data_IF_891064477530
#
_entry.id   IF_891064477530
#
_cell.length_a   1.000
_cell.length_b   1.000
_cell.length_c   1.000
_cell.angle_alpha   90.00
_cell.angle_beta   90.00
_cell.angle_gamma   90.00
#
_symmetry.space_group_name_H-M   'P 1'
#
loop_
_entity.id
_entity.type
_entity.pdbx_description
1 polymer ?
#
# COMPACT_ATOMS: atom_id res chain seq x y z
N UNK A 1 30.26 49.38 -28.10
CA UNK A 1 30.05 49.08 -26.57
C UNK A 1 28.22 48.45 -26.79
N UNK A 2 27.72 49.48 -27.46
CA UNK A 2 26.19 48.48 -27.02
C UNK A 2 25.91 47.76 -27.09
N UNK A 3 26.34 46.68 -28.07
CA UNK A 3 25.97 45.02 -28.45
C UNK A 3 26.41 44.20 -27.58
N UNK A 4 27.42 44.52 -26.36
CA UNK A 4 27.49 43.63 -25.33
C UNK A 4 25.95 44.03 -24.36
N UNK A 5 26.04 44.76 -24.01
CA UNK A 5 24.60 44.98 -23.42
C UNK A 5 23.20 44.58 -23.72
N UNK A 6 22.81 44.30 -25.31
CA UNK A 6 21.87 44.03 -25.69
C UNK A 6 21.84 42.36 -25.38
N UNK A 7 22.95 41.92 -25.56
CA UNK A 7 23.24 40.26 -24.95
C UNK A 7 23.14 39.78 -24.23
N UNK A 8 23.21 40.61 -23.03
CA UNK A 8 22.89 40.62 -21.42
C UNK A 8 21.59 40.38 -21.39
N UNK A 9 21.03 41.36 -22.04
CA UNK A 9 19.55 41.22 -21.93
C UNK A 9 18.94 39.90 -21.49
N UNK A 10 19.01 39.49 -23.21
CA UNK A 10 18.86 38.11 -23.78
C UNK A 10 18.80 37.03 -22.97
N UNK A 11 20.40 37.48 -22.29
CA UNK A 11 20.94 36.06 -21.81
C UNK A 11 20.25 35.70 -20.35
N UNK A 12 20.05 37.06 -19.91
CA UNK A 12 19.33 37.44 -18.00
C UNK A 12 17.99 36.67 -18.07
N UNK A 13 17.17 36.87 -19.60
CA UNK A 13 15.71 36.49 -19.81
C UNK A 13 16.04 35.05 -20.20
N UNK A 14 16.57 34.92 -20.53
CA UNK A 14 16.99 33.10 -20.92
C UNK A 14 17.03 32.34 -19.27
N UNK A 15 18.32 33.04 -18.35
CA UNK A 15 19.04 32.15 -17.37
C UNK A 15 17.59 32.10 -15.91
N UNK A 16 16.53 33.84 -16.51
CA UNK A 16 15.85 33.72 -15.50
C UNK A 16 14.51 32.85 -15.81
N UNK A 17 14.51 32.44 -16.91
CA UNK A 17 13.27 31.94 -17.50
C UNK A 17 13.42 30.30 -17.34
N UNK A 18 15.00 29.44 -16.99
CA UNK A 18 15.56 28.77 -17.24
C UNK A 18 15.39 28.24 -15.66
N UNK A 19 15.77 29.21 -14.58
CA UNK A 19 15.58 29.39 -13.35
C UNK A 19 14.01 28.83 -12.60
N UNK A 20 13.32 29.55 -13.00
CA UNK A 20 11.75 28.98 -12.94
C UNK A 20 11.46 28.02 -13.62
N UNK A 21 11.82 27.50 -14.57
CA UNK A 21 11.50 26.25 -15.36
C UNK A 21 12.12 25.00 -14.41
N UNK A 22 13.50 25.07 -13.56
CA UNK A 22 14.14 24.17 -12.90
C UNK A 22 13.50 24.73 -11.48
N UNK A 23 12.85 25.23 -11.09
CA UNK A 23 12.00 25.55 -9.64
C UNK A 23 10.93 24.73 -9.70
N UNK A 24 9.88 24.51 -10.98
CA UNK A 24 8.56 24.40 -11.61
C UNK A 24 8.93 22.73 -11.62
N UNK A 25 10.31 22.23 -12.09
CA UNK A 25 10.37 21.11 -12.10
C UNK A 25 10.97 20.14 -11.14
N UNK A 26 11.74 20.69 -9.97
CA UNK A 26 11.91 20.56 -8.55
C UNK A 26 10.34 20.58 -7.97
N UNK A 27 9.99 21.48 -8.10
CA UNK A 27 8.70 21.20 -7.35
C UNK A 27 7.74 20.41 -7.55
N UNK A 28 7.38 19.89 -8.71
CA UNK A 28 6.74 18.58 -9.88
C UNK A 28 7.93 17.40 -9.02
N UNK A 29 8.67 17.08 -8.94
CA UNK A 29 9.88 16.50 -8.62
C UNK A 29 9.66 15.63 -7.25
N UNK A 30 9.16 17.10 -6.40
CA UNK A 30 8.95 17.27 -4.50
C UNK A 30 7.57 16.37 -4.46
N UNK A 31 6.24 17.31 -5.45
CA UNK A 31 5.11 16.87 -5.31
C UNK A 31 5.26 14.91 -5.65
N UNK A 32 5.77 14.62 -7.12
CA UNK A 32 5.40 13.24 -6.67
C UNK A 32 6.45 12.46 -6.31
N UNK A 33 7.59 12.93 -5.09
CA UNK A 33 8.17 12.25 -4.56
C UNK A 33 7.92 11.99 -2.92
N UNK A 34 7.22 13.13 -2.35
CA UNK A 34 6.59 13.53 -1.70
C UNK A 34 5.27 12.18 -0.99
N UNK A 35 4.71 11.71 -2.16
CA UNK A 35 4.24 10.77 -2.32
C UNK A 35 4.54 9.45 -2.79
N UNK A 36 5.40 8.71 -2.05
CA UNK A 36 5.87 7.34 -1.70
C UNK A 36 4.11 6.83 -2.06
N UNK A 37 3.90 6.05 -3.07
CA UNK A 37 2.96 5.80 -3.91
C UNK A 37 3.01 4.18 -3.36
N UNK A 38 4.45 3.42 -2.89
CA UNK A 38 4.42 2.09 -1.87
C UNK A 38 3.64 2.35 -0.29
N UNK A 39 4.11 3.56 0.35
CA UNK A 39 3.61 3.23 1.82
C UNK A 39 1.83 3.65 1.55
N UNK A 40 1.11 4.69 0.57
CA UNK A 40 0.32 4.84 0.76
C UNK A 40 -0.85 3.48 0.28
N UNK A 41 -0.26 2.85 -1.02
CA UNK A 41 -0.84 1.59 -1.15
C UNK A 41 -0.84 0.89 0.20
N UNK A 42 0.41 0.24 1.30
CA UNK A 42 0.05 -0.46 1.70
C UNK A 42 -0.48 0.00 2.50
N UNK A 43 -1.22 1.23 3.13
CA UNK A 43 -1.79 1.72 4.58
C UNK A 43 -3.41 1.31 4.18
N UNK A 44 -3.84 1.65 2.99
CA UNK A 44 -4.85 1.24 2.71
C UNK A 44 -5.54 -0.10 2.07
N UNK A 45 -4.20 -0.89 1.82
CA UNK A 45 -4.66 -2.10 1.59
C UNK A 45 -5.02 -2.86 2.98
N UNK A 46 -4.06 -2.32 4.12
CA UNK A 46 -4.43 -2.62 5.34
C UNK A 46 -5.38 -2.36 6.03
N UNK A 47 -6.02 -1.28 5.59
CA UNK A 47 -7.69 -0.62 6.18
C UNK A 47 -8.27 -2.05 6.03
N UNK A 48 -8.21 -2.07 4.58
CA UNK A 48 -9.58 -3.14 3.48
C UNK A 48 -8.98 -4.60 4.34
N UNK A 49 -8.27 -4.98 4.27
CA UNK A 49 -7.93 -6.11 5.33
C UNK A 49 -8.68 -6.13 6.98
N UNK A 50 -8.42 -5.18 7.17
CA UNK A 50 -8.69 -4.79 9.10
C UNK A 50 -10.09 -4.92 8.89
N UNK A 51 -11.29 -3.59 8.23
CA UNK A 51 -12.45 -3.36 7.79
C UNK A 51 -13.11 -5.18 7.43
N UNK A 52 -12.25 -6.04 6.67
CA UNK A 52 -12.70 -6.72 6.36
C UNK A 52 -12.62 -8.05 7.50
N UNK A 53 -11.53 -8.30 8.15
CA UNK A 53 -11.95 -9.21 9.60
C UNK A 53 -12.66 -8.64 10.67
N UNK A 54 -13.04 -7.25 10.90
CA UNK A 54 -13.83 -6.85 11.68
C UNK A 54 -15.43 -7.32 11.17
N UNK A 55 -16.04 -7.40 9.86
CA UNK A 55 -16.95 -7.82 9.51
C UNK A 55 -17.21 -9.32 9.64
N UNK A 56 -15.93 -10.39 9.97
CA UNK A 56 -16.20 -11.57 10.26
C UNK A 56 -16.64 -12.14 11.67
N UNK A 57 -17.41 -12.97 11.95
CA UNK A 57 -17.43 -13.55 13.74
C UNK A 57 -16.07 -13.65 13.97
N UNK A 58 -16.60 -13.03 15.72
CA UNK A 58 -15.05 -13.18 16.58
C UNK A 58 -14.41 -14.28 16.66
N UNK A 59 -14.69 -15.44 16.31
CA UNK A 59 -14.52 -16.63 16.52
C UNK A 59 -13.29 -16.74 15.43
N UNK A 60 -14.32 -16.60 13.98
CA UNK A 60 -13.23 -16.49 12.94
C UNK A 60 -11.72 -15.92 12.94
N UNK A 61 -12.03 -14.24 13.01
CA UNK A 61 -10.87 -13.18 13.82
C UNK A 61 -10.16 -13.85 14.61
N UNK A 62 -10.45 -14.03 16.12
CA UNK A 62 -9.49 -14.61 17.17
C UNK A 62 -8.57 -15.72 16.04
N UNK A 63 -9.08 -17.17 15.69
CA UNK A 63 -8.25 -17.89 15.11
C UNK A 63 -7.29 -17.61 14.02
N UNK A 64 -7.95 -16.73 12.75
CA UNK A 64 -6.88 -15.71 12.21
C UNK A 64 -5.97 -15.01 12.51
N UNK A 65 -5.97 -14.37 13.52
CA UNK A 65 -5.39 -13.53 14.45
C UNK A 65 -4.26 -14.33 15.18
N UNK A 66 -4.50 -15.46 15.92
CA UNK A 66 -3.42 -16.14 16.50
C UNK A 66 -2.64 -17.11 15.42
N UNK A 67 -3.02 -17.59 14.38
CA UNK A 67 -2.71 -18.04 13.59
C UNK A 67 -1.25 -17.14 12.50
N UNK A 68 -1.73 -15.82 12.06
CA UNK A 68 -1.03 -14.69 10.97
C UNK A 68 -0.50 -13.77 11.86
N UNK A 69 -0.41 -13.48 13.01
CA UNK A 69 0.17 -12.80 14.00
C UNK A 69 0.66 -12.96 14.87
N UNK A 70 0.22 -14.13 15.69
CA UNK A 70 0.92 -14.97 16.98
C UNK A 70 1.85 -15.82 16.55
N UNK A 71 1.64 -16.42 14.99
CA UNK A 71 2.40 -17.68 14.34
C UNK A 71 2.16 -19.00 15.42
N UNK A 72 0.68 -19.06 15.83
CA UNK A 72 0.40 -20.25 16.62
C UNK A 72 -0.07 -21.43 15.20
N UNK A 73 0.36 -22.62 15.34
CA UNK A 73 -0.15 -23.74 14.74
C UNK A 73 -1.64 -24.13 14.90
N UNK A 74 -1.91 -24.76 13.71
CA UNK A 74 -3.57 -25.09 13.80
C UNK A 74 -3.84 -26.00 14.78
N UNK A 75 -3.10 -27.48 15.47
CA UNK A 75 -3.00 -27.87 16.25
C UNK A 75 -2.92 -27.22 17.64
N UNK A 76 -2.24 -26.51 17.65
CA UNK A 76 -1.88 -25.37 19.14
C UNK A 76 -3.35 -24.80 19.13
N UNK A 77 -3.66 -23.78 18.48
CA UNK A 77 -5.03 -23.22 18.25
C UNK A 77 -6.04 -24.30 18.52
N UNK A 78 -6.07 -25.00 17.94
CA UNK A 78 -7.18 -26.61 18.40
C UNK A 78 -7.12 -26.85 19.84
N UNK A 79 -6.35 -26.92 20.63
CA UNK A 79 -6.14 -27.37 21.64
C UNK A 79 -6.37 -25.91 22.40
N UNK A 80 -6.16 -24.83 22.48
CA UNK A 80 -6.34 -23.89 22.94
C UNK A 80 -7.78 -23.28 23.01
N UNK A 81 -8.33 -23.52 22.22
CA UNK A 81 -9.72 -23.40 22.05
C UNK A 81 -10.89 -24.25 22.47
N UNK A 82 -10.30 -25.51 22.69
CA UNK A 82 -10.95 -26.81 22.68
C UNK A 82 -11.82 -27.16 21.60
N UNK A 83 -11.40 -26.84 20.18
CA UNK A 83 -12.22 -27.67 18.96
C UNK A 83 -11.28 -28.03 18.47
N UNK A 84 -11.44 -29.18 17.50
CA UNK A 84 -10.79 -30.08 16.37
C UNK A 84 -10.14 -28.77 15.14
N UNK A 85 -8.97 -29.93 14.99
CA UNK A 85 -8.02 -28.79 13.86
C UNK A 85 -9.07 -28.29 12.57
N UNK A 86 -9.94 -29.08 12.23
CA UNK A 86 -10.84 -28.97 10.83
C UNK A 86 -11.82 -27.57 10.94
N UNK A 87 -12.25 -27.28 12.22
CA UNK A 87 -13.00 -26.28 12.77
C UNK A 87 -11.85 -25.12 12.73
N UNK A 88 -10.23 -25.23 12.88
CA UNK A 88 -9.61 -24.14 12.46
C UNK A 88 -9.55 -23.77 11.22
N UNK A 89 -9.34 -24.96 10.58
CA UNK A 89 -8.97 -24.71 8.64
C UNK A 89 -10.45 -23.85 8.56
N UNK A 90 -11.45 -24.63 8.71
CA UNK A 90 -12.64 -23.97 8.57
C UNK A 90 -12.50 -22.40 8.45
N UNK A 91 -12.49 -21.97 10.03
CA UNK A 91 -12.19 -20.42 9.60
C UNK A 91 -11.31 -19.81 9.22
N UNK A 92 -9.90 -20.20 9.31
CA UNK A 92 -9.38 -19.88 8.24
C UNK A 92 -9.61 -19.62 6.98
N UNK A 93 -9.76 -20.20 6.51
CA UNK A 93 -10.64 -20.95 5.38
C UNK A 93 -11.60 -19.63 4.80
N UNK A 94 -12.09 -19.78 6.14
CA UNK A 94 -13.46 -18.65 5.81
C UNK A 94 -13.21 -17.15 5.76
N UNK A 95 -12.13 -16.54 6.73
CA UNK A 95 -11.14 -15.56 6.57
C UNK A 95 -10.76 -15.44 5.22
N UNK A 96 -9.78 -16.03 5.08
CA UNK A 96 -8.91 -16.37 3.46
C UNK A 96 -10.23 -15.58 2.27
N UNK A 97 -11.04 -16.82 2.53
CA UNK A 97 -11.77 -16.57 1.38
C UNK A 97 -12.69 -14.72 1.64
N UNK A 98 -13.18 -14.38 2.51
CA UNK A 98 -13.60 -13.08 2.80
C UNK A 98 -11.97 -12.13 2.25
N UNK A 99 -10.81 -12.16 2.63
CA UNK A 99 -9.86 -11.39 2.49
C UNK A 99 -9.84 -11.62 0.77
N UNK A 100 -9.93 -12.65 0.32
CA UNK A 100 -9.39 -12.56 -1.57
C UNK A 100 -10.94 -12.01 -2.28
N UNK A 101 -11.83 -12.38 -1.73
CA UNK A 101 -12.85 -11.72 -2.34
C UNK A 101 -12.83 -10.18 -2.54
N UNK A 102 -12.24 -9.21 -1.38
CA UNK A 102 -12.33 -7.88 -1.43
C UNK A 102 -11.25 -7.31 -1.71
N UNK A 103 -10.03 -8.13 -1.85
CA UNK A 103 -8.79 -8.24 -2.39
C UNK A 103 -8.51 -8.48 -3.78
N UNK A 104 -9.66 -8.71 -4.33
CA UNK A 104 -9.71 -9.74 -5.93
C UNK A 104 -8.81 -8.73 -6.65
N UNK A 105 -9.28 -7.35 -6.85
CA UNK A 105 -8.75 -6.69 -8.20
C UNK A 105 -7.18 -5.76 -7.73
N UNK A 106 -6.74 -5.83 -6.17
CA UNK A 106 -5.38 -6.13 -6.13
C UNK A 106 -4.46 -6.94 -6.16
N UNK A 107 -5.27 -8.06 -6.35
CA UNK A 107 -4.28 -9.38 -6.77
C UNK A 107 -4.15 -9.98 -8.05
N UNK A 108 -5.65 -9.41 -8.91
CA UNK A 108 -5.75 -9.58 -10.15
C UNK A 108 -4.27 -8.95 -10.96
N UNK A 109 -4.15 -7.58 -10.49
CA UNK A 109 -2.70 -7.19 -10.94
C UNK A 109 -1.48 -7.95 -10.87
N UNK A 110 -1.11 -8.73 -9.84
CA UNK A 110 -0.38 -8.95 -9.77
C UNK A 110 -0.43 -10.43 -10.91
N UNK A 111 -1.34 -11.06 -11.16
CA UNK A 111 -0.77 -11.83 -12.54
C UNK A 111 -0.08 -11.58 -13.50
N UNK A 112 -0.71 -9.87 -13.98
CA UNK A 112 0.01 -9.16 -15.22
C UNK A 112 1.73 -8.94 -14.88
N UNK A 113 1.96 -8.57 -13.36
CA UNK A 113 3.27 -8.35 -13.05
C UNK A 113 4.47 -9.53 -13.45
N UNK A 114 3.94 -10.82 -13.11
CA UNK A 114 4.61 -12.57 -13.45
C UNK A 114 4.71 -12.57 -14.48
#
# INVERSE_FOLDING_TARGET
>A
MNYLRQERFHYEKNNSLSELALWELDFKISALSACDPCELYTNEVQEIVNHTLEKLPSKTRQIFFMNRYEDISYPEIAKKLFVNQKTVEYHISKALKALRAVLKDYLSFLIYLI
#
